data_IF_582138397754
#
_entry.id   IF_582138397754
#
_cell.length_a   1.000
_cell.length_b   1.000
_cell.length_c   1.000
_cell.angle_alpha   90.00
_cell.angle_beta   90.00
_cell.angle_gamma   90.00
#
_symmetry.space_group_name_H-M   'P 1'
#
loop_
_entity.id
_entity.type
_entity.pdbx_description
1 polymer ?
#
# COMPACT_ATOMS: atom_id res chain seq x y z
N UNK A 1 -5.70 -0.79 7.84
CA UNK A 1 -4.37 -1.96 8.58
C UNK A 1 -3.44 -0.83 8.74
N UNK A 2 -2.53 -1.33 10.18
CA UNK A 2 -1.14 -0.23 10.65
C UNK A 2 -0.41 -1.17 10.65
N UNK A 3 0.89 -0.68 10.42
CA UNK A 3 2.10 -1.60 10.49
C UNK A 3 3.21 -0.34 11.41
N UNK A 4 3.05 -0.83 12.31
CA UNK A 4 4.11 0.33 13.62
C UNK A 4 5.00 -0.90 14.68
N UNK A 5 6.13 0.17 14.61
CA UNK A 5 7.03 -0.55 15.51
C UNK A 5 6.53 -0.58 17.30
N UNK A 6 6.51 -1.29 18.06
CA UNK A 6 5.99 -1.40 19.37
C UNK A 6 6.91 -0.41 20.05
N UNK A 7 6.49 -0.20 21.36
CA UNK A 7 6.84 0.64 22.39
C UNK A 7 6.58 2.50 21.43
N UNK A 8 7.51 3.06 22.31
CA UNK A 8 7.79 4.67 21.75
C UNK A 8 8.52 4.88 19.98
N UNK A 9 8.81 3.50 19.56
CA UNK A 9 9.36 4.26 18.05
C UNK A 9 10.84 4.37 18.05
N UNK A 10 11.33 4.49 19.08
CA UNK A 10 12.86 4.95 19.09
C UNK A 10 13.73 4.65 17.71
N UNK A 11 14.20 5.66 17.52
CA UNK A 11 14.79 5.39 15.93
C UNK A 11 14.23 4.90 14.55
N UNK A 12 12.70 5.10 14.46
CA UNK A 12 11.99 4.82 13.02
C UNK A 12 11.67 5.75 12.69
N UNK A 13 12.07 6.66 12.11
CA UNK A 13 12.88 8.22 11.58
C UNK A 13 11.17 8.77 11.03
N UNK A 14 10.54 7.77 10.04
CA UNK A 14 8.98 7.59 9.84
C UNK A 14 7.97 6.98 10.84
N UNK A 15 8.26 6.22 11.75
CA UNK A 15 7.70 5.51 12.58
C UNK A 15 7.38 4.19 11.88
N UNK A 16 5.94 3.74 11.31
CA UNK A 16 5.51 3.27 10.32
C UNK A 16 4.19 3.30 9.51
N UNK A 17 3.87 2.49 8.10
CA UNK A 17 2.52 2.61 7.41
C UNK A 17 1.54 2.52 7.69
N UNK A 18 0.85 3.22 7.77
CA UNK A 18 -0.98 2.89 7.94
C UNK A 18 -2.16 3.71 6.93
N UNK A 19 -2.89 2.37 6.51
CA UNK A 19 -3.72 2.11 5.28
C UNK A 19 -5.42 2.10 6.41
N UNK A 20 -5.72 3.19 6.61
CA UNK A 20 -7.06 3.07 7.49
C UNK A 20 -8.37 3.63 6.85
N UNK A 21 -8.16 4.11 5.24
CA UNK A 21 -9.47 4.03 4.42
C UNK A 21 -9.71 3.11 4.11
N UNK A 22 -11.10 3.07 3.56
CA UNK A 22 -12.25 2.23 3.13
C UNK A 22 -12.06 2.02 1.69
N UNK A 23 -11.08 1.30 1.49
CA UNK A 23 -10.30 1.08 0.39
C UNK A 23 -11.72 0.14 -0.89
N UNK A 24 -12.47 -0.92 0.36
CA UNK A 24 -13.45 -1.33 -0.75
C UNK A 24 -14.40 -1.02 -1.48
N UNK A 25 -14.91 -0.35 0.03
CA UNK A 25 -16.06 0.93 -0.55
C UNK A 25 -15.96 1.47 -1.38
N UNK A 26 -14.46 2.21 -1.90
CA UNK A 26 -14.24 3.23 -3.15
C UNK A 26 -13.74 2.42 -3.74
N UNK A 27 -13.87 1.07 -3.89
CA UNK A 27 -12.95 0.67 -5.15
C UNK A 27 -13.31 1.12 -6.59
N UNK A 28 -12.94 1.26 -7.54
CA UNK A 28 -13.14 1.49 -9.08
C UNK A 28 -14.06 0.50 -9.34
N UNK A 29 -15.07 0.14 -10.41
CA UNK A 29 -15.67 -1.05 -10.82
C UNK A 29 -14.82 -2.10 -11.52
N UNK A 30 -13.70 -1.76 -12.14
CA UNK A 30 -12.93 -2.35 -13.24
C UNK A 30 -11.76 -3.42 -11.86
N UNK A 31 -11.86 -2.87 -11.04
CA UNK A 31 -10.78 -3.18 -9.67
C UNK A 31 -11.56 -4.20 -8.77
N UNK A 32 -12.81 -4.21 -8.43
CA UNK A 32 -13.67 -4.61 -7.52
C UNK A 32 -13.55 -6.39 -7.74
N UNK A 33 -13.79 -6.65 -6.60
CA UNK A 33 -13.52 -8.19 -5.95
C UNK A 33 -14.23 -8.70 -4.39
N UNK A 34 -14.52 -9.59 -4.96
CA UNK A 34 -15.46 -10.24 -3.66
C UNK A 34 -14.67 -9.82 -2.78
N UNK A 35 -15.31 -9.02 -1.40
CA UNK A 35 -14.65 -8.99 -0.32
C UNK A 35 -12.87 -7.56 -0.29
N UNK A 36 -12.58 -7.37 -1.39
CA UNK A 36 -11.99 -6.34 -1.79
C UNK A 36 -11.93 -5.37 -2.91
N UNK A 37 -10.31 -4.95 -3.37
CA UNK A 37 -10.35 -3.79 -4.37
C UNK A 37 -9.02 -4.61 -4.79
N UNK A 38 -8.83 -5.19 -5.86
CA UNK A 38 -7.51 -5.53 -6.46
C UNK A 38 -6.70 -4.34 -7.08
N UNK A 39 -5.52 -4.87 -7.27
CA UNK A 39 -4.53 -3.56 -7.89
C UNK A 39 -4.71 -3.85 -9.60
N UNK A 40 -4.54 -2.89 -10.21
CA UNK A 40 -4.32 -3.06 -11.57
C UNK A 40 -3.59 -3.76 -12.23
N UNK A 41 -2.19 -4.34 -11.98
CA UNK A 41 -1.72 -5.86 -12.15
C UNK A 41 -1.92 -6.53 -11.85
N UNK A 42 -2.89 -7.37 -11.05
CA UNK A 42 -3.48 -8.44 -10.81
C UNK A 42 -5.00 -8.51 -11.69
N UNK A 43 -5.30 -7.64 -12.31
CA UNK A 43 -6.75 -7.15 -12.84
C UNK A 43 -5.96 -7.38 -14.78
N UNK A 44 -5.25 -6.40 -14.93
CA UNK A 44 -5.19 -6.19 -16.26
C UNK A 44 -3.72 -6.87 -17.04
N UNK A 45 -3.00 -7.30 -15.90
CA UNK A 45 -1.32 -8.47 -16.23
C UNK A 45 -0.68 -7.30 -17.49
N UNK A 46 -0.76 -5.99 -17.16
CA UNK A 46 0.17 -4.89 -18.05
C UNK A 46 1.06 -4.70 -17.78
N UNK A 47 2.17 -4.59 -19.02
CA UNK A 47 3.72 -4.04 -18.25
C UNK A 47 3.61 -2.83 -17.65
N UNK A 48 2.52 -1.77 -18.16
CA UNK A 48 2.41 -0.27 -17.11
C UNK A 48 1.84 -0.19 -16.11
N UNK A 49 1.11 -1.75 -15.38
CA UNK A 49 0.75 -1.78 -14.26
C UNK A 49 1.89 -2.70 -13.43
N UNK A 50 2.06 -3.73 -14.25
CA UNK A 50 2.79 -4.61 -13.31
C UNK A 50 4.60 -4.23 -13.16
N UNK A 51 4.63 -3.18 -13.66
CA UNK A 51 6.44 -2.60 -14.21
C UNK A 51 7.37 -3.81 -14.26
N UNK A 52 6.43 -4.29 -15.26
CA UNK A 52 7.85 -5.65 -16.41
C UNK A 52 7.76 -5.19 -17.49
N UNK A 53 8.82 -6.09 -18.48
CA UNK A 53 9.04 -5.63 -20.12
C UNK A 53 9.80 -4.88 -20.00
N UNK A 54 9.04 -3.80 -21.19
CA UNK A 54 8.77 -2.82 -21.75
C UNK A 54 8.70 -1.62 -20.36
N UNK A 55 8.07 -1.75 -19.11
CA UNK A 55 8.03 -1.06 -18.54
C UNK A 55 8.55 -1.18 -17.15
N UNK A 56 9.72 -1.99 -17.43
CA UNK A 56 10.32 -2.69 -16.21
C UNK A 56 11.32 -1.61 -15.58
N UNK A 57 11.77 -0.23 -16.47
CA UNK A 57 12.36 0.79 -16.21
C UNK A 57 11.80 1.63 -16.23
N UNK A 58 10.72 1.60 -17.21
CA UNK A 58 10.11 3.44 -17.26
C UNK A 58 8.59 3.20 -16.77
N UNK A 59 8.59 2.38 -15.61
CA UNK A 59 7.12 2.14 -14.94
C UNK A 59 7.15 3.81 -13.41
N UNK A 60 5.71 4.27 -13.93
CA UNK A 60 5.39 5.30 -12.76
C UNK A 60 3.86 4.88 -12.11
N UNK A 61 3.89 6.30 -11.91
CA UNK A 61 1.92 6.01 -11.49
C UNK A 61 0.82 6.48 -12.19
N UNK A 62 -0.25 5.18 -12.20
CA UNK A 62 -1.44 5.68 -13.25
C UNK A 62 -2.95 5.84 -12.56
N UNK A 63 -3.20 5.85 -13.26
CA UNK A 63 -4.75 6.54 -12.34
C UNK A 63 -5.61 5.34 -11.54
N UNK A 64 -5.52 4.68 -11.17
CA UNK A 64 -5.52 3.39 -10.67
C UNK A 64 -4.52 3.11 -9.35
N UNK A 65 -2.99 3.45 -9.51
CA UNK A 65 -2.23 3.41 -8.42
C UNK A 65 -2.66 4.67 -7.42
N UNK A 66 -2.82 5.73 -8.22
CA UNK A 66 -3.49 7.26 -7.74
C UNK A 66 -4.51 6.80 -6.63
N UNK A 67 -5.01 6.04 -7.16
CA UNK A 67 -6.26 5.85 -5.77
C UNK A 67 -5.60 5.27 -4.84
N UNK A 68 -4.89 3.94 -4.85
CA UNK A 68 -4.68 3.45 -3.65
C UNK A 68 -4.17 4.44 -3.20
N UNK A 69 -3.16 5.19 -3.95
CA UNK A 69 -1.95 6.39 -3.22
C UNK A 69 -2.96 7.22 -2.77
N UNK A 70 -3.98 7.53 -3.01
CA UNK A 70 -4.82 8.88 -1.91
C UNK A 70 -5.53 8.90 -1.04
N UNK A 71 -5.70 7.07 -1.02
CA UNK A 71 -5.95 6.13 0.25
C UNK A 71 -5.36 6.33 1.19
N UNK A 72 -4.44 5.55 1.03
CA UNK A 72 -3.27 5.04 1.55
C UNK A 72 -1.78 6.09 1.05
N UNK A 73 -1.43 6.90 1.95
CA UNK A 73 -0.37 7.52 1.17
C UNK A 73 1.35 6.84 1.59
N UNK A 74 1.19 6.30 2.56
CA UNK A 74 2.16 5.45 3.56
C UNK A 74 2.52 3.57 3.27
N UNK A 75 1.01 3.53 1.74
CA UNK A 75 1.44 1.84 1.28
C UNK A 75 1.60 1.99 0.18
N UNK A 76 2.40 1.14 -0.55
CA UNK A 76 2.67 0.62 -1.39
C UNK A 76 1.75 0.90 -2.80
N UNK A 77 1.20 1.68 -3.53
CA UNK A 77 0.35 1.57 -4.55
C UNK A 77 0.62 0.63 -5.82
N UNK A 78 2.17 1.14 -6.58
CA UNK A 78 2.43 0.17 -7.64
C UNK A 78 3.82 -0.04 -7.15
N UNK A 79 4.50 -1.24 -8.06
CA UNK A 79 5.52 -1.62 -7.76
C UNK A 79 7.07 -0.89 -7.48
N UNK A 80 6.84 0.57 -7.95
CA UNK A 80 7.97 1.21 -7.31
C UNK A 80 7.69 2.48 -6.90
N UNK A 81 6.69 2.45 -5.97
CA UNK A 81 6.39 3.47 -5.02
C UNK A 81 7.32 3.34 -3.74
N UNK A 82 8.46 3.28 -4.14
CA UNK A 82 9.84 3.59 -3.14
C UNK A 82 9.77 4.90 -2.42
N UNK A 83 9.60 5.74 -2.95
CA UNK A 83 10.08 6.99 -2.44
C UNK A 83 9.11 7.46 -1.52
N UNK A 84 8.08 7.29 -1.15
CA UNK A 84 6.93 7.59 -0.31
C UNK A 84 6.56 6.56 0.96
N UNK A 85 6.55 5.34 0.07
CA UNK A 85 6.58 3.83 0.76
C UNK A 85 7.44 3.20 1.87
N UNK A 86 8.42 3.56 1.27
CA UNK A 86 10.07 3.00 2.39
C UNK A 86 9.82 3.24 3.62
N UNK A 87 9.64 2.51 5.10
CA UNK A 87 9.86 3.01 6.14
C UNK A 87 11.07 2.12 6.48
N UNK A 88 11.79 2.24 7.37
CA UNK A 88 13.06 1.73 8.00
C UNK A 88 12.94 1.85 9.55
N UNK A 89 13.37 1.27 10.10
CA UNK A 89 13.48 0.83 11.63
C UNK A 89 14.83 0.51 11.64
N UNK A 90 15.70 1.00 13.40
CA UNK A 90 16.65 -0.01 13.57
C UNK A 90 16.80 -2.01 13.49
N UNK A 91 17.77 -2.43 13.22
CA UNK A 91 17.53 -4.05 13.80
C UNK A 91 16.99 -4.30 14.99
N UNK A 92 16.26 -4.85 15.46
CA UNK A 92 15.76 -5.11 16.54
C UNK A 92 14.74 -4.79 16.87
N UNK A 93 14.14 -3.89 16.47
CA UNK A 93 12.66 -2.94 16.12
C UNK A 93 11.46 -3.97 16.29
N UNK A 94 11.05 -4.17 17.01
CA UNK A 94 9.42 -5.51 17.34
C UNK A 94 8.41 -4.44 16.90
N UNK A 95 7.38 -5.18 16.07
CA UNK A 95 6.57 -4.26 15.63
C UNK A 95 5.05 -4.98 16.71
N UNK A 96 4.04 -3.73 16.37
CA UNK A 96 2.57 -3.86 17.16
C UNK A 96 2.13 -5.37 16.37
N UNK A 97 1.01 -5.99 17.43
CA UNK A 97 0.69 -7.24 16.65
C UNK A 97 -0.54 -6.17 15.72
N UNK A 98 -1.15 -7.12 14.41
CA UNK A 98 -1.80 -6.46 13.44
C UNK A 98 -3.18 -6.18 13.75
N UNK A 99 -3.49 -4.72 14.25
CA UNK A 99 -4.49 -4.14 15.04
C UNK A 99 -5.24 -4.70 13.53
N UNK A 100 -6.63 -5.68 13.23
CA UNK A 100 -7.10 -5.65 12.50
C UNK A 100 -8.52 -4.69 13.05
N UNK A 101 -8.49 -3.53 12.92
CA UNK A 101 -9.68 -2.28 13.32
C UNK A 101 -10.67 -3.32 12.75
N UNK A 102 -11.61 -3.87 13.20
CA UNK A 102 -12.74 -4.49 12.75
C UNK A 102 -13.54 -3.17 12.58
N UNK A 103 -13.95 -2.72 11.23
CA UNK A 103 -14.69 -1.80 11.00
C UNK A 103 -16.25 -2.27 11.30
N UNK A 104 -16.60 -1.49 12.29
CA UNK A 104 -18.15 -1.94 12.95
C UNK A 104 -18.59 -3.42 13.19
N UNK A 105 -19.73 -3.23 13.90
CA UNK A 105 -20.68 -4.77 14.31
C UNK A 105 -21.26 -5.23 13.57
#
# INVERSE_FOLDING_TARGET
>A
MDFLPAGDGAGCAKGGPRCEADVAGQCPSELRAPGGCNNACTVFKQDQYCCTGSAANNCGPTNYSQFFKGLCPDAYSYPKDDQTSTFTCPAGTNYQPDRYKNPHP
#
